data_IF_453546549677
#
_entry.id   IF_453546549677
#
_cell.length_a   1.000
_cell.length_b   1.000
_cell.length_c   1.000
_cell.angle_alpha   90.00
_cell.angle_beta   90.00
_cell.angle_gamma   90.00
#
_symmetry.space_group_name_H-M   'P 1'
#
loop_
_entity.id
_entity.type
_entity.pdbx_description
1 polymer ?
#
# COMPACT_ATOMS: atom_id res chain seq x y z
N UNK A 1 -0.41 11.07 -5.46
CA UNK A 1 -1.48 10.34 -4.94
C UNK A 1 -0.81 8.77 -5.55
N UNK A 2 -0.99 8.08 -4.48
CA UNK A 2 -0.60 6.50 -4.66
C UNK A 2 -1.57 5.53 -3.68
N UNK A 3 -1.55 4.41 -4.48
CA UNK A 3 -1.99 3.31 -4.01
C UNK A 3 -1.25 1.88 -3.35
N UNK A 4 -1.05 1.32 -2.02
CA UNK A 4 -0.09 0.48 -1.73
C UNK A 4 -0.98 -0.72 -1.96
N UNK A 5 -0.83 -1.70 -2.22
CA UNK A 5 -1.13 -3.05 -1.48
C UNK A 5 -0.17 -3.81 -0.61
N UNK A 6 -0.46 -3.99 0.74
CA UNK A 6 0.83 -4.51 1.50
C UNK A 6 0.05 -5.33 2.53
N UNK A 7 0.91 -6.19 3.81
CA UNK A 7 0.64 -6.49 4.77
C UNK A 7 0.53 -5.42 5.93
N UNK A 8 -0.61 -5.48 6.70
CA UNK A 8 -0.78 -4.73 8.20
C UNK A 8 0.41 -5.94 9.01
N UNK A 9 1.33 -4.71 9.55
CA UNK A 9 1.83 -5.68 10.64
C UNK A 9 1.71 -5.04 12.11
N UNK A 10 1.55 -4.05 12.69
CA UNK A 10 1.56 -2.90 13.47
C UNK A 10 0.54 -1.94 13.40
N UNK A 11 -0.58 -1.77 14.46
CA UNK A 11 -1.13 -0.49 14.03
C UNK A 11 -1.41 -0.08 15.78
N UNK A 12 -1.29 1.51 15.41
CA UNK A 12 -1.40 2.40 16.65
C UNK A 12 -2.78 3.10 16.41
N UNK A 13 -3.21 4.00 17.74
CA UNK A 13 -3.86 5.08 17.70
C UNK A 13 -4.01 6.19 16.53
N UNK A 14 -2.49 6.03 16.03
CA UNK A 14 -2.43 7.37 14.72
C UNK A 14 -1.86 6.75 13.54
N UNK A 15 -1.30 5.78 13.88
CA UNK A 15 -0.01 4.87 12.56
C UNK A 15 -0.17 3.84 12.58
N UNK A 16 -0.33 3.13 11.28
CA UNK A 16 -0.10 1.43 10.80
C UNK A 16 1.39 1.33 10.13
N UNK A 17 2.11 0.69 10.94
CA UNK A 17 3.51 -0.02 9.99
C UNK A 17 2.80 -0.88 9.20
N UNK A 18 3.15 -1.08 7.65
CA UNK A 18 2.82 -2.05 6.72
C UNK A 18 3.95 -2.56 5.94
N UNK A 19 4.06 -4.09 5.48
CA UNK A 19 4.89 -4.30 4.62
C UNK A 19 4.57 -4.40 3.28
N UNK A 20 5.54 -3.53 2.35
CA UNK A 20 5.03 -3.40 1.28
C UNK A 20 5.26 -4.51 0.35
N UNK A 21 4.87 -4.58 -0.88
CA UNK A 21 4.87 -5.59 -2.01
C UNK A 21 6.25 -6.39 -2.21
N UNK A 22 7.50 -5.02 -2.39
CA UNK A 22 8.74 -5.44 -2.34
C UNK A 22 9.41 -6.01 -1.50
N UNK A 23 8.83 -6.12 -0.27
CA UNK A 23 9.19 -6.58 1.10
C UNK A 23 9.94 -4.96 1.87
N UNK A 24 9.40 -4.05 1.44
CA UNK A 24 10.19 -2.63 2.76
C UNK A 24 8.96 -2.24 3.11
N UNK A 25 9.49 -1.51 3.82
CA UNK A 25 8.32 -0.90 5.33
C UNK A 25 8.02 0.32 5.07
N UNK A 26 7.08 0.72 5.10
CA UNK A 26 6.31 2.12 5.23
C UNK A 26 5.20 2.54 6.61
N UNK A 27 5.63 3.50 7.19
CA UNK A 27 4.47 4.17 8.36
C UNK A 27 3.55 4.99 7.47
N UNK A 28 2.55 4.64 7.89
CA UNK A 28 1.30 5.25 7.27
C UNK A 28 0.23 5.80 8.43
N UNK A 29 0.40 7.34 8.27
CA UNK A 29 -0.42 8.20 9.15
C UNK A 29 -1.54 8.26 9.10
N UNK A 30 -2.31 8.90 9.89
CA UNK A 30 -4.04 8.87 9.68
C UNK A 30 -4.58 9.77 10.96
N UNK A 31 -5.67 10.13 10.89
CA UNK A 31 -6.37 10.83 11.77
C UNK A 31 -7.83 10.44 11.80
N UNK A 32 -8.45 10.18 12.91
CA UNK A 32 -9.56 9.19 13.37
C UNK A 32 -9.11 8.11 12.97
N UNK A 33 -10.77 7.15 12.72
CA UNK A 33 -10.21 5.63 12.60
C UNK A 33 -9.92 5.35 11.42
N UNK A 34 -8.86 4.56 11.78
CA UNK A 34 -7.76 3.80 10.90
C UNK A 34 -8.71 3.12 9.49
N UNK A 35 -9.89 1.95 9.86
CA UNK A 35 -10.91 1.64 9.31
C UNK A 35 -9.90 -0.25 8.51
N UNK A 36 -8.68 -0.65 9.21
CA UNK A 36 -8.14 -1.64 9.04
C UNK A 36 -8.65 -2.57 9.86
N UNK A 37 -9.46 -3.71 9.28
CA UNK A 37 -9.73 -4.81 9.88
C UNK A 37 -9.35 -6.18 9.38
N UNK A 38 -8.17 -6.06 8.50
CA UNK A 38 -8.00 -7.46 7.78
C UNK A 38 -5.71 -7.36 7.29
N UNK A 39 -5.80 -8.39 7.22
CA UNK A 39 -4.11 -8.66 7.10
C UNK A 39 -3.51 -7.80 6.47
N UNK A 40 -4.33 -7.67 4.90
CA UNK A 40 -3.36 -7.55 3.62
C UNK A 40 -4.42 -6.14 3.54
N UNK A 41 -4.19 -5.14 3.22
CA UNK A 41 -4.83 -4.17 2.70
C UNK A 41 -4.24 -3.39 1.42
N UNK A 42 -5.06 -2.29 1.00
CA UNK A 42 -4.58 -1.69 0.01
C UNK A 42 -5.06 -0.06 0.68
N UNK A 43 -3.76 0.64 0.90
CA UNK A 43 -3.51 2.36 1.55
C UNK A 43 -3.83 3.16 0.41
N UNK A 44 -4.49 3.89 0.35
CA UNK A 44 -4.91 4.86 -0.89
C UNK A 44 -4.12 6.20 0.09
N UNK A 45 -3.68 6.97 -0.65
CA UNK A 45 -2.64 8.78 -0.10
C UNK A 45 -1.58 9.31 -0.19
N UNK A 46 -1.03 9.98 0.58
CA UNK A 46 0.03 10.61 0.00
C UNK A 46 1.10 10.39 0.25
N UNK A 47 2.37 10.49 -0.53
CA UNK A 47 3.94 10.36 0.02
C UNK A 47 4.11 11.98 0.79
N UNK A 48 4.59 11.70 2.20
CA UNK A 48 4.73 12.82 2.86
C UNK A 48 6.42 12.80 2.61
N UNK A 49 7.09 11.29 3.01
CA UNK A 49 8.72 11.60 2.70
C UNK A 49 9.02 9.76 2.71
N UNK A 50 9.95 9.28 2.09
CA UNK A 50 10.70 8.50 1.63
C UNK A 50 9.95 6.80 2.38
N UNK A 51 9.39 6.94 3.43
CA UNK A 51 8.95 5.58 3.93
C UNK A 51 7.55 6.24 4.97
N UNK A 52 7.36 7.37 4.68
CA UNK A 52 6.17 7.76 5.07
C UNK A 52 4.94 8.21 4.28
N UNK A 53 3.74 7.55 4.58
CA UNK A 53 2.36 7.93 3.43
C UNK A 53 1.19 8.62 4.70
N UNK A 54 0.63 9.42 4.33
CA UNK A 54 -0.60 10.01 4.44
C UNK A 54 -1.96 9.13 4.32
N UNK A 55 -2.70 8.47 5.01
CA UNK A 55 -4.03 7.75 4.81
C UNK A 55 -4.99 8.63 4.08
N UNK A 56 -5.90 8.47 2.63
CA UNK A 56 -6.52 9.20 3.04
C UNK A 56 -7.59 8.24 2.45
N UNK A 57 -7.29 6.65 2.48
CA UNK A 57 -8.90 5.81 1.88
C UNK A 57 -8.04 4.08 2.26
N UNK A 58 -8.62 3.38 3.00
CA UNK A 58 -8.20 2.35 3.16
C UNK A 58 -9.26 1.03 1.93
N UNK A 59 -8.56 0.02 1.32
CA UNK A 59 -9.24 -0.79 1.33
C UNK A 59 -8.83 -2.14 2.05
N UNK A 60 -10.05 -2.59 2.80
CA UNK A 60 -9.72 -4.25 3.06
C UNK A 60 -9.65 -4.87 2.50
N UNK A 61 -8.39 -6.21 1.95
CA UNK A 61 -7.91 -6.74 1.14
C UNK A 61 -8.59 -8.49 2.00
N UNK A 62 -8.67 -9.50 1.75
CA UNK A 62 -8.95 -10.55 2.41
C UNK A 62 -7.59 -10.95 2.98
N UNK A 63 -7.36 -11.99 3.47
CA UNK A 63 -6.23 -13.02 4.70
C UNK A 63 -5.49 -13.90 3.70
N UNK A 64 -5.63 -13.88 2.38
CA UNK A 64 -4.51 -14.42 1.36
C UNK A 64 -4.44 -13.52 0.39
N UNK A 65 -2.69 -12.71 0.05
CA UNK A 65 -2.72 -12.31 -1.04
C UNK A 65 -1.02 -12.88 -0.93
N UNK A 66 -0.73 -13.03 -2.44
CA UNK A 66 0.52 -12.93 -2.56
C UNK A 66 0.97 -11.91 -2.93
N UNK A 67 2.04 -11.30 -2.17
CA UNK A 67 2.90 -9.73 -2.35
C UNK A 67 3.81 -9.95 -3.10
N UNK A 68 4.11 -11.50 -3.68
CA UNK A 68 5.45 -11.47 -4.73
C UNK A 68 4.89 -11.35 -5.97
N UNK A 69 3.37 -11.90 -6.37
CA UNK A 69 2.88 -11.31 -7.72
C UNK A 69 2.47 -10.55 -7.80
N UNK A 70 1.96 -9.42 -6.47
CA UNK A 70 1.70 -8.09 -6.89
C UNK A 70 2.87 -7.09 -6.93
N UNK A 71 3.98 -7.93 -6.74
CA UNK A 71 4.89 -6.87 -6.54
C UNK A 71 5.53 -6.76 -8.48
N UNK A 72 5.37 -8.14 -8.39
CA UNK A 72 5.86 -8.67 -10.14
C UNK A 72 5.01 -7.77 -11.29
N UNK A 73 3.37 -7.73 -10.75
CA UNK A 73 2.58 -7.21 -11.67
C UNK A 73 2.65 -5.24 -11.36
N UNK A 74 2.77 -5.03 -10.27
CA UNK A 74 3.37 -3.25 -10.24
C UNK A 74 4.67 -3.44 -11.22
N UNK A 75 5.68 -4.18 -11.09
CA UNK A 75 7.03 -3.71 -12.06
C UNK A 75 6.44 -3.93 -13.06
N UNK A 76 5.69 -4.70 -13.82
CA UNK A 76 4.85 -5.09 -15.11
C UNK A 76 4.19 -3.74 -15.27
N UNK A 77 3.64 -3.26 -14.69
CA UNK A 77 2.38 -1.71 -15.21
C UNK A 77 3.67 -0.08 -15.36
N UNK A 78 4.97 -0.47 -14.16
CA UNK A 78 5.67 0.48 -14.52
C UNK A 78 6.89 0.46 -15.18
N UNK A 79 6.87 -0.87 -16.01
CA UNK A 79 7.49 -1.19 -17.29
C UNK A 79 7.66 -0.25 -18.40
N UNK A 80 8.40 0.58 -18.79
CA UNK A 80 8.20 1.77 -19.93
C UNK A 80 7.75 0.93 -21.29
N UNK A 81 7.78 -0.48 -21.17
CA UNK A 81 7.03 -0.72 -22.97
C UNK A 81 5.62 -0.58 -22.47
N UNK A 82 5.50 -0.62 -21.31
CA UNK A 82 3.93 -0.76 -21.34
C UNK A 82 3.10 0.43 -20.52
N UNK A 83 3.60 0.99 -20.07
CA UNK A 83 3.25 1.74 -19.02
C UNK A 83 2.75 3.12 -20.03
N UNK A 84 3.35 3.34 -20.99
CA UNK A 84 2.21 4.58 -22.05
C UNK A 84 0.91 3.93 -22.43
N UNK A 85 0.70 2.60 -22.94
CA UNK A 85 -0.25 2.16 -23.20
C UNK A 85 -1.13 1.46 -22.09
N UNK A 86 -0.93 1.60 -20.73
CA UNK A 86 -2.06 1.55 -19.67
C UNK A 86 -2.51 2.63 -19.17
N UNK A 87 -1.28 3.73 -19.27
CA UNK A 87 -1.90 4.80 -18.53
C UNK A 87 -1.51 6.38 -19.21
N UNK A 88 -1.78 5.91 -20.96
CA UNK A 88 -1.98 7.16 -21.76
C UNK A 88 -3.25 7.81 -21.63
#
# INVERSE_FOLDING_TARGET
MVRIPCKVLTTTDSTVTVQTSDGGEVLVKYTGDHGISTSYAEIVGHVIDQTTVKKAAVINLQSELDLQMVDRVIKLIHDPRFFSTIFS
#
